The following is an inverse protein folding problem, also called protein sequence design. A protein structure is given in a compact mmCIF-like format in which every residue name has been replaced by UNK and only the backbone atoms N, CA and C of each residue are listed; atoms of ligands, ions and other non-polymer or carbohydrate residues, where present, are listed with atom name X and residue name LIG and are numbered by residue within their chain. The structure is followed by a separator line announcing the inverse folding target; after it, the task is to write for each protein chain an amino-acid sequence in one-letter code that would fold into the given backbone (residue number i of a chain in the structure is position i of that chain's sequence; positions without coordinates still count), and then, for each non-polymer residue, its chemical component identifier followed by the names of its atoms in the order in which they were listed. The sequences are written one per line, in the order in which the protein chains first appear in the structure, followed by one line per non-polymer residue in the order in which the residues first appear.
data_IF_138025434560
#
_entry.id   IF_138025434560
#
_cell.length_a   1.000
_cell.length_b   1.000
_cell.length_c   1.000
_cell.angle_alpha   90.00
_cell.angle_beta   90.00
_cell.angle_gamma   90.00
#
_symmetry.space_group_name_H-M   'P 1'
#
loop_
_entity.id
_entity.type
_entity.pdbx_description
1 polymer ?
#
# COMPACT_ATOMS: atom_id res chain seq x y z
N UNK A 1 28.57 -4.64 -7.47
CA UNK A 1 27.22 -3.96 -8.10
C UNK A 1 25.98 -4.85 -7.78
N UNK A 2 25.52 -4.57 -7.13
CA UNK A 2 23.98 -4.67 -7.01
C UNK A 2 22.93 -4.44 -7.87
N UNK A 3 22.49 -5.39 -8.92
CA UNK A 3 21.31 -5.20 -9.96
C UNK A 3 20.41 -4.28 -9.36
N UNK A 4 20.23 -3.03 -10.61
CA UNK A 4 19.21 -2.33 -10.02
C UNK A 4 17.74 -3.15 -10.17
N UNK A 5 16.79 -2.52 -9.20
CA UNK A 5 15.33 -3.09 -9.53
C UNK A 5 14.43 -1.70 -9.38
N UNK A 6 13.30 -1.81 -9.74
CA UNK A 6 12.22 -0.90 -9.35
C UNK A 6 11.99 0.01 -8.40
N UNK A 7 11.34 1.33 -8.30
CA UNK A 7 11.43 1.95 -7.30
C UNK A 7 10.17 2.09 -6.76
N UNK A 8 10.00 2.13 -5.34
CA UNK A 8 8.28 2.31 -4.58
C UNK A 8 8.41 4.54 -4.46
N UNK A 9 7.25 4.77 -5.34
CA UNK A 9 7.06 6.04 -5.42
C UNK A 9 5.90 6.36 -4.42
N UNK A 10 6.13 6.95 -3.59
CA UNK A 10 4.93 7.52 -2.05
C UNK A 10 5.43 9.14 -2.32
N UNK A 11 4.19 9.57 -2.29
CA UNK A 11 3.81 11.11 -1.50
C UNK A 11 4.78 11.32 -0.16
N UNK A 12 5.57 12.41 0.10
CA UNK A 12 6.34 12.46 1.87
C UNK A 12 5.32 12.57 2.17
N UNK A 13 4.22 13.21 2.34
CA UNK A 13 3.12 13.49 3.03
C UNK A 13 1.59 13.54 2.65
N UNK A 14 0.58 13.41 2.86
CA UNK A 14 -0.92 13.08 2.61
C UNK A 14 -1.54 13.58 3.61
N UNK A 15 -2.35 14.69 3.06
CA UNK A 15 -3.56 14.97 4.58
C UNK A 15 -4.44 14.78 4.67
N UNK A 16 -5.76 14.65 5.38
CA UNK A 16 -6.87 14.40 5.08
C UNK A 16 -7.67 15.23 6.12
N UNK A 17 -9.51 16.01 5.85
CA UNK A 17 -9.72 16.53 6.80
C UNK A 17 -10.22 15.12 7.69
N UNK A 18 -10.62 15.72 9.12
CA UNK A 18 -11.04 14.68 10.04
C UNK A 18 -12.60 14.12 9.38
N UNK A 19 -12.62 13.05 9.57
CA UNK A 19 -14.54 12.68 9.03
C UNK A 19 -14.04 12.01 7.39
N UNK A 20 -13.01 12.22 6.58
CA UNK A 20 -13.13 12.09 5.56
C UNK A 20 -12.49 10.78 4.91
N UNK A 21 -12.54 10.39 4.14
CA UNK A 21 -11.79 8.72 3.42
C UNK A 21 -10.58 9.90 2.68
N UNK A 22 -9.48 9.12 2.84
CA UNK A 22 -8.52 9.29 2.22
C UNK A 22 -7.53 8.52 1.47
N UNK A 23 -7.11 8.98 0.42
CA UNK A 23 -6.43 8.11 -0.66
C UNK A 23 -5.19 8.17 -0.03
N UNK A 24 -3.83 6.84 0.22
CA UNK A 24 -2.68 6.80 0.30
C UNK A 24 -2.10 6.07 -0.52
N UNK A 25 -1.31 6.87 -1.60
CA UNK A 25 -0.83 6.61 -3.02
C UNK A 25 0.33 5.63 -2.71
N UNK A 26 0.58 4.48 -3.53
CA UNK A 26 2.03 3.62 -3.34
C UNK A 26 2.19 3.25 -4.81
N UNK A 27 2.94 3.57 -5.34
CA UNK A 27 3.22 3.25 -6.77
C UNK A 27 4.97 2.25 -6.81
N UNK A 28 4.79 1.27 -7.82
CA UNK A 28 5.84 0.73 -8.23
C UNK A 28 6.01 1.52 -9.78
N UNK A 29 7.55 1.65 -9.81
CA UNK A 29 7.96 2.12 -11.17
C UNK A 29 8.84 0.67 -11.76
N UNK A 30 8.57 -0.02 -12.27
CA UNK A 30 9.54 -1.04 -12.66
C UNK A 30 10.97 -0.47 -13.92
N UNK A 31 11.69 -1.11 -13.30
CA UNK A 31 13.27 -0.77 -13.93
C UNK A 31 13.45 -1.75 -15.58
N UNK A 32 12.68 -2.90 -15.45
CA UNK A 32 12.71 -3.83 -16.81
C UNK A 32 10.79 -4.53 -16.37
N UNK A 33 10.62 -4.71 -17.74
CA UNK A 33 9.21 -4.71 -18.25
C UNK A 33 8.91 -6.29 -17.81
N UNK A 34 9.74 -7.25 -17.02
CA UNK A 34 9.33 -8.53 -16.84
C UNK A 34 8.89 -8.33 -14.93
N UNK A 35 9.92 -6.92 -14.28
CA UNK A 35 9.17 -7.02 -12.82
C UNK A 35 7.91 -7.02 -12.55
N UNK A 36 7.79 -7.84 -11.80
CA UNK A 36 5.86 -7.71 -11.65
C UNK A 36 5.84 -7.86 -9.95
N UNK A 37 5.04 -6.73 -9.60
CA UNK A 37 3.98 -7.04 -8.04
C UNK A 37 3.67 -8.12 -7.66
N UNK A 38 4.18 -9.11 -6.63
CA UNK A 38 3.61 -9.86 -6.53
C UNK A 38 2.53 -9.78 -5.15
N UNK A 39 2.99 -9.06 -4.24
CA UNK A 39 2.51 -7.95 -2.78
C UNK A 39 2.37 -6.75 -2.42
N UNK A 40 1.94 -6.23 -1.97
CA UNK A 40 2.27 -5.02 -1.25
C UNK A 40 1.65 -5.01 -0.17
N UNK A 41 2.51 -4.61 1.04
CA UNK A 41 2.22 -4.79 2.49
C UNK A 41 2.59 -3.09 3.09
N UNK A 42 0.84 -3.14 3.45
CA UNK A 42 1.20 -1.62 4.19
C UNK A 42 1.13 -1.50 5.95
N UNK A 43 2.51 -0.73 6.31
CA UNK A 43 2.81 -1.11 7.63
C UNK A 43 2.14 0.83 7.90
N UNK A 44 1.98 0.48 9.62
CA UNK A 44 1.44 2.06 10.17
C UNK A 44 2.69 1.93 11.45
N UNK A 45 3.64 3.04 11.49
CA UNK A 45 4.85 2.95 12.67
C UNK A 45 3.57 3.52 13.39
N UNK A 46 3.36 2.98 15.07
CA UNK A 46 3.38 3.17 16.26
C UNK A 46 3.67 4.10 17.00
N UNK A 47 3.14 5.38 17.89
CA UNK A 47 3.92 6.51 18.67
C UNK A 47 5.36 5.61 19.56
N UNK A 48 5.85 4.58 19.84
CA UNK A 48 6.87 3.78 20.58
C UNK A 48 7.98 3.35 19.11
N UNK A 49 7.28 3.83 17.47
CA UNK A 49 7.99 3.38 16.19
C UNK A 49 8.24 2.24 16.16
N UNK A 50 7.14 1.10 16.93
CA UNK A 50 6.82 0.00 16.52
C UNK A 50 6.02 -0.11 15.00
N UNK A 51 6.42 -1.33 14.33
CA UNK A 51 5.68 -1.27 12.76
C UNK A 51 4.36 -2.50 12.99
N UNK A 52 2.72 -1.81 12.80
CA UNK A 52 2.11 -2.90 12.85
C UNK A 52 1.42 -2.93 11.23
N UNK A 53 1.17 -3.96 10.78
CA UNK A 53 0.61 -3.82 9.23
C UNK A 53 -1.14 -3.76 9.38
N UNK A 54 -1.31 -3.23 8.67
CA UNK A 54 -2.58 -2.57 8.02
C UNK A 54 -3.32 -3.37 6.98
N UNK A 55 -2.65 -3.72 6.14
CA UNK A 55 -3.01 -5.05 4.89
C UNK A 55 -1.72 -5.37 4.06
N UNK A 56 -2.45 -6.17 3.56
CA UNK A 56 -1.45 -6.62 2.42
C UNK A 56 -2.32 -7.16 1.32
N UNK A 57 -1.97 -6.69 -0.14
CA UNK A 57 -2.53 -6.90 -0.96
C UNK A 57 -1.69 -7.98 -1.75
N UNK A 58 -2.42 -9.04 -2.34
CA UNK A 58 -1.66 -9.91 -2.54
C UNK A 58 -1.85 -10.38 -4.23
N UNK A 59 -1.19 -10.53 -5.15
CA UNK A 59 -2.16 -10.93 -6.62
C UNK A 59 -2.86 -11.92 -6.80
N UNK A 60 -2.60 -12.88 -6.27
CA UNK A 60 -3.11 -14.67 -6.30
C UNK A 60 -4.61 -14.44 -5.43
N UNK A 61 -4.24 -13.88 -3.95
CA UNK A 61 -5.35 -13.86 -2.58
C UNK A 61 -5.89 -13.13 -2.49
N UNK A 62 -5.61 -12.00 -3.12
CA UNK A 62 -6.71 -10.71 -3.16
C UNK A 62 -5.92 -9.99 -1.62
N UNK A 63 -7.29 -9.18 -1.08
CA UNK A 63 -6.76 -8.48 0.08
C UNK A 63 -6.90 -8.84 1.70
N UNK A 64 -5.96 -8.89 2.40
CA UNK A 64 -6.37 -9.33 3.97
C UNK A 64 -5.81 -7.83 4.26
N UNK A 65 -6.92 -7.64 5.37
CA UNK A 65 -7.29 -6.65 6.37
C UNK A 65 -6.66 -6.74 7.91
N UNK A 66 -6.11 -6.14 8.01
CA UNK A 66 -5.64 -6.98 9.82
C UNK A 66 -6.94 -5.96 10.55
N UNK A 67 -7.40 -7.14 11.52
CA UNK A 67 -8.53 -6.87 12.75
C UNK A 67 -8.66 -5.38 13.02
N UNK A 68 -7.60 -4.47 13.69
CA UNK A 68 -8.19 -3.06 14.10
C UNK A 68 -8.53 -1.77 12.48
N UNK A 69 -8.29 -2.42 11.28
CA UNK A 69 -8.39 -1.93 9.96
C UNK A 69 -9.61 -2.40 9.44
N UNK A 70 -10.63 -3.47 9.93
CA UNK A 70 -11.48 -4.01 9.48
C UNK A 70 -12.35 -3.65 8.80
N UNK A 71 -12.95 -3.22 7.79
CA UNK A 71 -14.03 -2.68 7.08
C UNK A 71 -13.72 -1.34 6.32
N UNK A 72 -12.21 -0.77 7.19
CA UNK A 72 -12.19 0.79 6.72
C UNK A 72 -10.73 0.64 6.06
N UNK A 73 -10.34 0.06 5.29
CA UNK A 73 -8.90 -0.52 3.95
C UNK A 73 -9.66 -0.93 3.11
N UNK A 74 -9.87 0.02 1.96
CA UNK A 74 -10.55 -0.45 0.52
C UNK A 74 -9.14 -0.58 -0.34
N UNK A 75 -8.61 -1.66 -1.11
CA UNK A 75 -7.92 -1.48 -2.04
C UNK A 75 -8.34 -0.43 -3.45
N UNK A 76 -8.14 0.33 -3.94
CA UNK A 76 -8.43 1.48 -4.71
C UNK A 76 -8.60 0.52 -6.29
N UNK A 77 -7.97 -0.52 -7.10
CA UNK A 77 -8.07 -1.01 -8.07
C UNK A 77 -7.68 -2.05 -7.91
N UNK A 78 -8.95 -3.08 -8.93
CA UNK A 78 -8.16 -4.28 -8.80
C UNK A 78 -6.81 -4.90 -10.16
N UNK A 79 -6.76 -6.02 -9.90
CA UNK A 79 -5.92 -6.29 -10.88
C UNK A 79 -3.83 -6.19 -10.44
N UNK A 80 -3.28 -5.81 -11.18
CA UNK A 80 -2.16 -5.38 -10.88
C UNK A 80 -1.42 -4.79 -9.68
N UNK A 81 -0.34 -5.02 -9.25
CA UNK A 81 0.21 -4.59 -7.74
C UNK A 81 0.80 -3.18 -7.84
N UNK A 82 1.79 -3.05 -9.05
CA UNK A 82 2.26 -1.51 -9.59
C UNK A 82 1.57 -0.66 -9.33
N UNK A 83 0.18 0.13 -8.80
CA UNK A 83 -0.47 0.43 -8.26
C UNK A 83 -1.08 0.04 -6.70
N UNK A 84 -0.53 0.16 -6.19
CA UNK A 84 -0.55 -0.15 -4.55
C UNK A 84 -1.44 0.48 -3.85
N UNK A 85 -1.85 1.54 -4.18
CA UNK A 85 -2.99 2.33 -3.59
C UNK A 85 -4.07 2.05 -2.56
N UNK A 86 -4.23 2.40 -1.16
CA UNK A 86 -5.55 2.26 -0.63
C UNK A 86 -5.73 3.22 -0.28
N UNK A 87 -7.31 3.11 -0.01
CA UNK A 87 -8.11 4.11 0.52
C UNK A 87 -8.24 3.52 2.19
N UNK A 88 -8.06 4.57 3.03
CA UNK A 88 -8.42 4.47 4.64
C UNK A 88 -9.76 5.43 4.48
N UNK A 89 -10.99 4.49 5.06
CA UNK A 89 -12.26 4.87 4.92
C UNK A 89 -12.38 5.66 6.41
N UNK A 90 -12.71 6.95 7.17
CA UNK A 90 -13.32 7.44 7.87
C UNK A 90 -13.73 6.67 8.91
#
# INVERSE_FOLDING_TARGET
SGAGGGEVEVPRRVTAVLGQDVVLPCRYRAEEEEEQVVQVTWLKRGPSGDMAEVTVLHRQHGQHVQEPYSGRVLRRAEGALEDGDIVLRN
#
